data_IF_272054039583
#
_entry.id   IF_272054039583
#
_cell.length_a   1.000
_cell.length_b   1.000
_cell.length_c   1.000
_cell.angle_alpha   90.00
_cell.angle_beta   90.00
_cell.angle_gamma   90.00
#
_symmetry.space_group_name_H-M   'P 1'
#
loop_
_entity.id
_entity.type
_entity.pdbx_description
1 polymer ?
#
# COMPACT_ATOMS: atom_id res chain seq x y z
N UNK A 1 2.91 -0.22 12.24
CA UNK A 1 3.15 -1.73 11.74
C UNK A 1 2.43 -1.11 10.03
N UNK A 2 3.28 -1.97 9.21
CA UNK A 2 3.31 -2.22 8.16
C UNK A 2 2.67 -3.11 7.55
N UNK A 3 1.34 -3.09 6.34
CA UNK A 3 0.23 -3.82 5.72
C UNK A 3 0.99 -4.04 4.65
N UNK A 4 1.07 -5.20 4.14
CA UNK A 4 0.70 -5.24 2.49
C UNK A 4 -0.58 -6.09 1.85
N UNK A 5 -1.41 -5.63 1.27
CA UNK A 5 -2.44 -6.27 0.11
C UNK A 5 -2.20 -6.70 -0.73
N UNK A 6 -2.31 -7.64 -0.75
CA UNK A 6 -1.65 -8.40 -2.32
C UNK A 6 -2.92 -9.25 -3.02
N UNK A 7 -2.81 -8.92 -4.49
CA UNK A 7 -3.11 -9.44 -5.29
C UNK A 7 -4.65 -8.85 -5.33
N UNK A 8 -4.63 -7.71 -4.74
CA UNK A 8 -6.52 -7.10 -5.27
C UNK A 8 -7.00 -6.63 -6.39
N UNK A 9 -7.83 -8.05 -6.53
CA UNK A 9 -8.01 -7.94 -8.26
C UNK A 9 -9.43 -8.78 -7.92
N UNK A 10 -10.32 -8.56 -8.63
CA UNK A 10 -11.75 -9.20 -9.00
C UNK A 10 -11.41 -10.23 -9.01
N UNK A 11 -12.86 -10.68 -8.75
CA UNK A 11 -12.54 -12.07 -8.15
C UNK A 11 -11.53 -13.00 -7.41
N UNK A 12 -10.81 -12.30 -6.57
CA UNK A 12 -10.00 -12.84 -5.01
C UNK A 12 -10.63 -11.46 -4.47
N UNK A 13 -10.67 -10.59 -4.57
CA UNK A 13 -11.20 -8.92 -3.51
C UNK A 13 -11.77 -8.51 -4.74
N UNK A 14 -13.23 -8.24 -4.48
CA UNK A 14 -14.06 -8.82 -3.61
C UNK A 14 -14.22 -10.42 -3.81
N UNK A 15 -13.69 -11.48 -2.98
CA UNK A 15 -14.01 -12.73 -3.46
C UNK A 15 -15.36 -13.17 -3.98
N UNK A 16 -15.46 -13.84 -5.50
CA UNK A 16 -16.59 -14.43 -6.07
C UNK A 16 -16.45 -16.08 -6.11
N UNK A 17 -17.19 -16.96 -6.32
CA UNK A 17 -17.24 -18.17 -7.03
C UNK A 17 -17.51 -18.04 -8.13
N UNK A 18 -17.04 -18.82 -9.22
CA UNK A 18 -16.99 -18.96 -10.53
C UNK A 18 -18.17 -18.99 -11.17
N UNK A 19 -19.47 -19.50 -10.23
CA UNK A 19 -21.19 -20.10 -11.14
C UNK A 19 -22.01 -19.06 -10.07
N UNK A 20 -21.45 -18.48 -9.24
CA UNK A 20 -22.32 -17.89 -8.07
C UNK A 20 -22.24 -16.30 -8.53
N UNK A 21 -23.25 -15.57 -8.00
CA UNK A 21 -23.03 -14.18 -8.13
C UNK A 21 -22.65 -13.59 -7.08
N UNK A 22 -22.32 -12.63 -7.00
CA UNK A 22 -22.21 -12.12 -5.31
C UNK A 22 -22.71 -11.29 -5.10
N UNK A 23 -23.69 -11.40 -3.75
CA UNK A 23 -24.85 -11.22 -3.77
C UNK A 23 -24.11 -9.60 -2.84
N UNK A 24 -25.34 -8.87 -2.74
CA UNK A 24 -24.76 -7.66 -2.31
C UNK A 24 -24.50 -7.29 -0.31
N UNK A 25 -24.58 -8.17 -0.02
CA UNK A 25 -24.12 -8.24 1.34
C UNK A 25 -22.75 -8.95 1.31
N UNK A 26 -22.64 -10.22 0.83
CA UNK A 26 -21.65 -10.75 0.74
C UNK A 26 -20.46 -9.53 0.13
N UNK A 27 -20.64 -8.56 -1.18
CA UNK A 27 -20.28 -7.80 -1.54
C UNK A 27 -19.58 -6.86 -0.44
N UNK A 28 -20.93 -6.07 0.74
CA UNK A 28 -20.50 -5.44 1.70
C UNK A 28 -19.47 -6.28 2.60
N UNK A 29 -19.44 -7.20 2.77
CA UNK A 29 -18.81 -8.00 3.81
C UNK A 29 -17.20 -8.00 3.27
N UNK A 30 -17.09 -7.92 2.05
CA UNK A 30 -15.95 -8.08 1.23
C UNK A 30 -15.01 -6.52 1.53
N UNK A 31 -15.93 -5.55 1.26
CA UNK A 31 -15.76 -4.49 1.32
C UNK A 31 -15.16 -4.09 2.82
N UNK A 32 -15.76 -4.11 3.91
CA UNK A 32 -15.63 -4.10 5.26
C UNK A 32 -13.93 -4.81 5.45
N UNK A 33 -13.39 -6.08 5.01
CA UNK A 33 -12.57 -6.56 4.94
C UNK A 33 -11.24 -5.81 4.13
N UNK A 34 -11.68 -5.73 3.12
CA UNK A 34 -10.83 -4.35 2.24
C UNK A 34 -10.28 -3.08 3.48
N UNK A 35 -11.21 -3.03 3.81
CA UNK A 35 -11.49 -1.50 5.23
C UNK A 35 -10.64 -1.78 6.58
N UNK A 36 -10.80 -2.82 6.94
CA UNK A 36 -9.87 -3.32 8.08
C UNK A 36 -8.26 -3.89 7.76
N UNK A 37 -8.24 -3.90 6.37
CA UNK A 37 -6.80 -4.19 5.76
C UNK A 37 -6.32 -3.03 6.01
N UNK A 38 -6.93 -1.94 5.40
CA UNK A 38 -5.98 -1.08 5.07
C UNK A 38 -6.27 0.36 6.71
N UNK A 39 -7.06 0.17 7.40
CA UNK A 39 -6.88 0.30 8.38
C UNK A 39 -6.03 0.30 9.53
N UNK A 40 -5.62 -1.25 9.30
CA UNK A 40 -4.40 -1.93 10.34
C UNK A 40 -3.20 -1.13 10.24
N UNK A 41 -2.91 -0.40 8.80
CA UNK A 41 -1.84 -0.04 8.63
C UNK A 41 -1.61 1.66 9.12
N UNK A 42 -0.58 1.27 10.27
CA UNK A 42 -0.37 2.72 10.72
C UNK A 42 0.80 3.52 10.49
N UNK A 43 1.25 2.80 9.15
CA UNK A 43 2.85 3.31 8.93
C UNK A 43 2.74 3.47 7.20
N UNK A 44 2.82 2.15 6.29
CA UNK A 44 2.81 1.91 5.47
C UNK A 44 1.86 1.16 5.01
N UNK A 45 1.16 0.95 3.60
CA UNK A 45 0.04 0.30 3.41
C UNK A 45 0.62 -0.13 2.01
N UNK A 46 1.22 -1.29 1.42
CA UNK A 46 1.14 -1.59 0.12
C UNK A 46 -0.13 -2.04 -0.83
N UNK A 47 -0.03 -1.69 -1.99
CA UNK A 47 -1.16 -2.51 -2.45
C UNK A 47 -0.77 -2.82 -4.21
N UNK A 48 -0.61 -4.48 -3.94
CA UNK A 48 -0.51 -5.17 -4.90
C UNK A 48 -1.98 -5.37 -5.98
N UNK A 49 -1.84 -5.56 -7.59
CA UNK A 49 -2.45 -5.90 -8.14
C UNK A 49 -2.17 -6.89 -9.26
N UNK A 50 -2.30 -8.23 -9.68
CA UNK A 50 -2.17 -8.74 -11.11
C UNK A 50 -2.89 -8.54 -12.12
N UNK A 51 -2.25 -8.33 -13.29
CA UNK A 51 -1.91 -8.20 -14.64
C UNK A 51 -2.24 -9.39 -15.84
N UNK A 52 -2.59 -10.28 -14.88
CA UNK A 52 -2.70 -11.80 -15.39
C UNK A 52 -2.68 -12.59 -14.48
N UNK A 53 -3.74 -13.60 -14.46
CA UNK A 53 -3.30 -14.86 -13.13
C UNK A 53 -3.57 -16.34 -13.77
N UNK A 54 -3.47 -17.21 -13.56
CA UNK A 54 -3.14 -18.85 -13.72
C UNK A 54 -4.79 -18.81 -13.60
N UNK A 55 -5.52 -19.54 -14.65
CA UNK A 55 -6.98 -19.92 -14.18
C UNK A 55 -6.96 -21.53 -14.43
N UNK A 56 -6.51 -22.58 -13.93
CA UNK A 56 -6.66 -23.86 -14.65
C UNK A 56 -5.30 -23.72 -15.38
N UNK A 57 -5.57 -24.26 -16.66
CA UNK A 57 -4.50 -24.81 -17.66
C UNK A 57 -4.21 -22.79 -18.48
N UNK A 58 -4.89 -22.31 -18.53
CA UNK A 58 -5.47 -20.96 -18.99
C UNK A 58 -4.73 -20.00 -17.99
N UNK A 59 -4.58 -18.42 -19.05
CA UNK A 59 -4.06 -17.75 -18.25
C UNK A 59 -4.65 -16.49 -18.73
N UNK A 60 -5.78 -15.95 -17.85
CA UNK A 60 -6.36 -14.75 -18.05
C UNK A 60 -6.30 -13.82 -17.73
N UNK A 61 -6.60 -12.64 -18.07
CA UNK A 61 -6.52 -11.04 -17.69
C UNK A 61 -6.93 -10.83 -15.91
N UNK A 62 -5.79 -10.10 -15.35
CA UNK A 62 -6.17 -9.81 -14.19
C UNK A 62 -6.98 -8.30 -14.03
N UNK A 63 -7.92 -8.06 -13.66
CA UNK A 63 -9.16 -6.73 -13.46
C UNK A 63 -8.52 -6.63 -12.07
N UNK A 64 -7.79 -5.13 -11.70
CA UNK A 64 -7.69 -5.02 -10.55
C UNK A 64 -9.08 -4.33 -10.13
N UNK A 65 -9.09 -4.81 -8.66
CA UNK A 65 -10.20 -4.99 -7.72
C UNK A 65 -11.11 -3.36 -7.62
N UNK A 66 -12.33 -3.32 -7.87
CA UNK A 66 -13.13 -2.24 -7.66
C UNK A 66 -13.17 -1.13 -6.28
N UNK A 67 -12.95 -1.91 -5.03
CA UNK A 67 -12.65 -1.39 -4.13
C UNK A 67 -11.32 -0.39 -4.38
N UNK A 68 -10.36 -0.48 -4.96
CA UNK A 68 -9.07 0.70 -5.35
C UNK A 68 -9.65 1.92 -5.94
N UNK A 69 -10.32 1.81 -6.42
CA UNK A 69 -11.27 3.28 -7.09
C UNK A 69 -12.22 3.73 -6.38
N UNK A 70 -13.26 3.19 -5.55
CA UNK A 70 -13.76 3.29 -4.31
C UNK A 70 -13.50 4.05 -3.65
N UNK A 71 -12.20 3.64 -2.81
CA UNK A 71 -11.63 4.11 -1.38
C UNK A 71 -10.06 5.05 -2.45
N UNK A 72 -10.03 5.33 -3.72
CA UNK A 72 -9.55 6.05 -4.26
C UNK A 72 -8.22 5.83 -3.41
N UNK A 73 -7.91 4.85 -4.05
CA UNK A 73 -6.21 4.07 -3.68
C UNK A 73 -5.17 4.29 -4.66
N UNK A 74 -5.81 4.71 -6.01
CA UNK A 74 -5.01 4.51 -7.02
C UNK A 74 -4.93 6.20 -7.07
N UNK A 75 -5.54 7.38 -6.71
CA UNK A 75 -5.49 9.14 -6.44
C UNK A 75 -3.98 9.66 -5.82
N UNK A 76 -3.42 7.77 -5.19
CA UNK A 76 -1.90 8.83 -4.61
C UNK A 76 -2.11 9.72 -3.75
N UNK A 77 -2.09 10.09 -1.90
CA UNK A 77 -1.55 10.81 -1.39
C UNK A 77 -0.43 11.51 -1.82
N UNK A 78 0.16 12.49 -1.24
CA UNK A 78 1.66 13.18 -1.69
C UNK A 78 2.62 12.43 -1.65
N UNK A 79 3.13 11.31 -2.68
CA UNK A 79 4.29 10.97 -2.88
C UNK A 79 5.14 11.60 -2.68
N UNK A 80 6.04 11.42 -1.33
CA UNK A 80 7.08 12.51 -1.07
C UNK A 80 8.30 12.17 -2.00
N UNK A 81 8.50 12.83 -2.92
CA UNK A 81 9.66 12.84 -4.05
C UNK A 81 10.64 12.20 -3.13
N UNK A 82 11.53 10.98 -3.70
CA UNK A 82 12.05 10.37 -3.37
C UNK A 82 13.44 11.43 -3.32
N UNK A 83 13.65 12.04 -4.04
CA UNK A 83 14.61 12.73 -3.99
C UNK A 83 14.58 13.86 -2.84
N UNK A 84 13.38 14.61 -2.57
CA UNK A 84 13.58 15.32 -1.43
C UNK A 84 13.86 14.74 0.18
N UNK A 85 12.90 13.42 0.34
CA UNK A 85 13.35 12.64 1.36
C UNK A 85 14.95 11.95 1.64
N UNK A 86 15.41 12.13 0.65
CA UNK A 86 17.20 12.13 0.55
C UNK A 86 17.95 13.21 1.22
N UNK A 87 17.14 14.16 0.29
CA UNK A 87 18.20 15.28 1.15
C UNK A 87 17.57 15.83 2.17
N UNK A 88 16.66 15.40 2.65
CA UNK A 88 16.25 15.79 4.11
C UNK A 88 16.78 14.93 5.20
N UNK A 89 17.04 13.70 4.84
CA UNK A 89 18.51 12.66 5.57
C UNK A 89 19.72 13.11 5.58
N UNK A 90 20.23 13.60 4.22
CA UNK A 90 21.45 14.39 4.80
C UNK A 90 21.65 15.64 5.35
N UNK A 91 20.53 16.67 5.21
CA UNK A 91 21.05 17.66 5.81
C UNK A 91 20.70 16.91 7.97
N UNK A 92 19.78 16.13 7.99
CA UNK A 92 19.94 15.38 9.06
C UNK A 92 21.01 14.70 10.01
N UNK A 93 21.65 14.38 8.92
CA UNK A 93 23.25 14.00 9.19
C UNK A 93 24.04 15.16 9.62
N UNK A 94 24.43 15.76 8.38
CA UNK A 94 25.25 16.76 8.62
C UNK A 94 24.68 17.91 10.24
N UNK A 95 23.85 18.15 10.02
CA UNK A 95 23.54 18.36 11.97
C UNK A 95 23.98 18.18 12.55
N UNK A 96 23.67 16.47 12.60
CA UNK A 96 24.15 15.70 13.58
C UNK A 96 25.81 15.65 13.84
N UNK A 97 26.27 15.52 13.25
CA UNK A 97 27.54 15.98 12.68
C UNK A 97 28.37 17.13 13.17
N UNK A 98 27.90 18.52 12.56
CA UNK A 98 28.57 19.59 13.55
C UNK A 98 27.99 20.02 14.59
N UNK A 99 26.78 18.94 15.22
CA UNK A 99 26.79 19.01 16.81
C UNK A 99 27.18 18.37 17.70
N UNK A 100 28.26 17.39 16.84
CA UNK A 100 29.38 16.11 17.68
C UNK A 100 30.45 17.08 17.48
N UNK A 101 30.95 17.56 16.77
CA UNK A 101 32.37 18.73 16.78
C UNK A 101 31.97 19.63 18.02
N UNK A 102 30.87 20.84 17.64
CA UNK A 102 30.55 21.58 18.63
C UNK A 102 30.71 21.01 20.18
N UNK A 103 30.55 20.31 20.33
CA UNK A 103 30.40 19.48 21.98
C UNK A 103 31.81 18.77 22.14
N UNK A 104 32.68 19.02 21.18
CA UNK A 104 33.96 18.15 21.07
C UNK A 104 34.56 19.42 21.34
N UNK A 105 34.64 20.48 20.88
CA UNK A 105 35.49 22.01 21.42
C UNK A 105 35.23 22.66 22.56
N UNK A 106 33.92 22.51 23.05
CA UNK A 106 33.73 23.39 24.54
C UNK A 106 34.27 22.64 25.68
N UNK A 107 35.37 21.80 25.48
CA UNK A 107 35.56 20.95 26.48
C UNK A 107 37.49 21.12 26.81
N UNK A 108 37.68 22.09 26.15
CA UNK A 108 39.16 22.26 26.28
C UNK A 108 39.20 23.66 26.75
#
# INVERSE_FOLDING_TARGET
>A
PHVVLAGVNEGLLPFKREEAELTAEALQEERRLMYVGITRARTTLAVSTLRRRKKGRDTVVGIPSRFLAEMKLNEGGTREDPREKLKRMRNELAAKAALREESSGNNS
#
